data_IF_537805827219
#
_entry.id   IF_537805827219
#
_cell.length_a   1.000
_cell.length_b   1.000
_cell.length_c   1.000
_cell.angle_alpha   90.00
_cell.angle_beta   90.00
_cell.angle_gamma   90.00
#
_symmetry.space_group_name_H-M   'P 1'
#
loop_
_entity.id
_entity.type
_entity.pdbx_description
1 polymer ?
#
# COMPACT_ATOMS: atom_id res chain seq x y z
N UNK A 1 11.76 2.61 5.48
CA UNK A 1 10.49 3.73 5.55
C UNK A 1 9.67 1.97 5.41
N UNK A 2 8.49 2.04 5.86
CA UNK A 2 7.24 1.00 6.01
C UNK A 2 6.05 1.47 5.11
N UNK A 3 5.14 0.76 4.43
CA UNK A 3 3.70 1.72 3.56
C UNK A 3 2.63 0.55 4.15
N UNK A 4 1.70 1.40 4.75
CA UNK A 4 0.33 0.75 5.36
C UNK A 4 -1.12 1.02 4.19
N UNK A 5 -1.57 0.12 3.94
CA UNK A 5 -2.66 0.01 2.79
C UNK A 5 -3.72 -0.26 3.87
N UNK A 6 -4.55 0.85 4.86
CA UNK A 6 -5.92 0.65 5.49
C UNK A 6 -6.65 0.83 4.43
N UNK A 7 -7.73 -0.48 4.56
CA UNK A 7 -9.26 -0.45 3.77
C UNK A 7 -10.43 -0.46 4.65
N UNK A 8 -11.03 0.46 4.64
CA UNK A 8 -12.41 0.22 5.21
C UNK A 8 -13.57 0.76 4.42
N UNK A 9 -14.44 0.58 5.14
CA UNK A 9 -15.62 0.41 4.30
C UNK A 9 -15.89 1.39 3.14
N UNK A 10 -16.07 2.53 3.06
CA UNK A 10 -15.85 3.73 2.42
C UNK A 10 -14.42 4.42 1.92
N UNK A 11 -13.45 4.09 2.97
CA UNK A 11 -12.29 4.58 2.16
C UNK A 11 -11.19 4.08 2.30
N UNK A 12 -9.99 4.04 1.03
CA UNK A 12 -8.49 3.42 1.69
C UNK A 12 -7.93 4.44 1.42
N UNK A 13 -6.68 3.93 2.55
CA UNK A 13 -5.65 4.63 2.56
C UNK A 13 -4.46 4.51 2.52
N UNK A 14 -3.47 4.57 1.64
CA UNK A 14 -2.19 4.94 1.58
C UNK A 14 -1.41 4.92 2.73
N UNK A 15 -0.68 4.59 3.41
CA UNK A 15 0.56 5.52 4.27
C UNK A 15 1.47 5.19 4.65
N UNK A 16 2.58 6.27 4.33
CA UNK A 16 4.17 6.42 4.65
C UNK A 16 4.71 6.23 5.72
N UNK A 17 4.97 5.39 6.40
CA UNK A 17 5.49 5.65 7.70
C UNK A 17 7.07 5.30 7.85
N UNK A 18 7.76 6.47 8.66
CA UNK A 18 9.27 5.89 8.99
C UNK A 18 9.24 6.14 10.67
N UNK A 19 9.68 5.16 11.31
CA UNK A 19 9.63 5.36 12.17
C UNK A 19 8.71 5.18 13.27
N UNK A 20 7.61 4.33 12.84
CA UNK A 20 6.22 4.20 13.83
C UNK A 20 5.08 5.53 13.58
N UNK A 21 5.70 6.88 13.09
CA UNK A 21 5.02 8.29 12.21
C UNK A 21 4.85 8.29 10.79
N UNK A 22 3.68 8.29 10.88
CA UNK A 22 3.14 8.68 9.60
C UNK A 22 3.38 9.80 8.95
N UNK A 23 4.27 10.02 7.79
CA UNK A 23 5.04 10.91 6.92
C UNK A 23 4.55 11.35 5.70
N UNK A 24 3.45 10.51 4.83
CA UNK A 24 2.57 10.98 4.40
C UNK A 24 1.65 10.15 3.98
N UNK A 25 0.56 10.39 3.42
CA UNK A 25 -0.59 9.70 3.19
C UNK A 25 -1.46 9.85 2.44
N UNK A 26 -2.54 9.24 1.23
CA UNK A 26 -3.03 9.39 0.05
C UNK A 26 -4.21 8.61 0.56
N UNK A 27 -5.21 9.30 0.28
CA UNK A 27 -7.17 8.96 0.80
C UNK A 27 -7.67 8.72 -0.29
N UNK A 28 -8.30 7.57 -0.93
CA UNK A 28 -8.88 7.41 -2.17
C UNK A 28 -10.04 6.74 -1.44
N UNK A 29 -11.25 6.50 -2.54
CA UNK A 29 -12.32 5.77 -2.43
C UNK A 29 -12.29 4.37 -2.46
N UNK A 30 -12.59 3.32 -1.93
CA UNK A 30 -12.30 1.73 -2.91
C UNK A 30 -13.81 1.65 -3.72
N UNK A 31 -13.33 2.44 -4.93
CA UNK A 31 -13.79 2.15 -6.08
C UNK A 31 -13.65 0.92 -6.69
N UNK A 32 -14.22 0.11 -7.85
CA UNK A 32 -14.11 -1.25 -8.36
C UNK A 32 -12.35 -1.38 -9.19
N UNK A 33 -11.97 -0.57 -9.20
CA UNK A 33 -10.29 -0.21 -9.54
C UNK A 33 -9.06 -0.18 -8.79
N UNK A 34 -9.42 -0.54 -7.90
CA UNK A 34 -8.39 -0.29 -6.62
C UNK A 34 -7.26 -0.86 -7.26
N UNK A 35 -6.81 -2.63 -7.46
CA UNK A 35 -5.66 -2.92 -8.18
C UNK A 35 -4.84 -2.14 -9.47
N UNK A 36 -5.73 -0.89 -10.10
CA UNK A 36 -4.73 -0.39 -11.14
C UNK A 36 -4.50 1.10 -10.02
N UNK A 37 -5.61 1.78 -9.48
CA UNK A 37 -4.92 2.82 -9.02
C UNK A 37 -3.71 2.86 -7.70
N UNK A 38 -3.82 1.42 -6.99
CA UNK A 38 -2.76 1.17 -6.43
C UNK A 38 -0.89 1.51 -6.29
N UNK A 39 -1.04 1.05 -7.90
CA UNK A 39 0.18 0.83 -8.14
C UNK A 39 0.82 2.61 -8.52
N UNK A 40 0.12 3.54 -9.14
CA UNK A 40 0.49 4.92 -9.25
C UNK A 40 0.64 5.29 -7.75
N UNK A 41 -0.48 5.22 -7.02
CA UNK A 41 -0.07 5.92 -5.54
C UNK A 41 0.92 5.54 -4.56
N UNK A 42 1.09 4.34 -5.27
CA UNK A 42 2.67 3.88 -4.57
C UNK A 42 3.65 5.09 -5.08
N UNK A 43 3.92 4.90 -6.71
CA UNK A 43 4.62 5.21 -6.80
C UNK A 43 5.01 7.13 -6.87
N UNK A 44 3.42 7.53 -6.78
CA UNK A 44 3.38 9.20 -6.51
C UNK A 44 4.22 9.42 -4.98
N UNK A 45 3.49 8.81 -4.14
CA UNK A 45 3.96 8.69 -2.55
C UNK A 45 5.00 8.85 -2.05
N UNK A 46 6.25 7.86 -3.28
CA UNK A 46 7.37 7.43 -3.06
C UNK A 46 8.04 8.55 -3.96
N UNK A 47 7.97 9.03 -5.04
CA UNK A 47 8.21 10.53 -5.60
C UNK A 47 8.06 11.58 -5.11
N UNK A 48 7.08 11.90 -4.58
CA UNK A 48 7.02 12.96 -3.66
C UNK A 48 7.84 12.84 -2.35
N UNK A 49 8.14 12.16 -2.04
CA UNK A 49 8.53 11.81 -0.86
C UNK A 49 10.51 11.50 -0.98
N UNK A 50 11.04 11.46 -2.45
CA UNK A 50 12.03 11.25 -2.77
C UNK A 50 12.38 10.10 -2.44
N UNK A 51 12.26 8.85 -2.36
CA UNK A 51 11.99 7.57 -2.41
C UNK A 51 12.10 6.64 -3.34
N UNK A 52 12.65 5.26 -3.07
CA UNK A 52 12.59 4.40 -4.13
C UNK A 52 11.95 3.17 -3.30
N UNK A 53 11.50 1.88 -4.12
CA UNK A 53 11.25 1.09 -4.21
C UNK A 53 12.20 0.17 -3.01
N UNK A 54 13.29 0.45 -3.20
CA UNK A 54 14.26 -0.22 -2.12
C UNK A 54 14.26 0.62 -0.87
N UNK A 55 14.03 1.70 -0.36
CA UNK A 55 14.15 2.39 0.84
C UNK A 55 13.05 1.67 1.58
N UNK A 56 11.72 0.97 0.88
CA UNK A 56 10.64 0.69 1.44
C UNK A 56 11.42 -1.08 1.74
N UNK A 57 11.01 -0.89 3.39
CA UNK A 57 11.12 -2.30 4.18
C UNK A 57 10.08 -3.44 4.25
N UNK A 58 8.86 -2.93 4.19
CA UNK A 58 8.33 -3.84 4.34
C UNK A 58 6.89 -3.14 3.86
N UNK A 59 5.71 -3.65 3.38
CA UNK A 59 4.05 -3.31 3.48
C UNK A 59 3.45 -4.00 3.80
N UNK A 60 2.39 -3.63 4.71
CA UNK A 60 1.34 -4.19 5.57
C UNK A 60 -0.09 -3.50 4.82
N UNK A 61 -0.79 -4.55 5.00
CA UNK A 61 -2.06 -4.42 4.63
C UNK A 61 -2.94 -4.65 6.04
N UNK A 62 -4.13 -3.16 6.38
CA UNK A 62 -4.85 -3.55 7.27
C UNK A 62 -6.05 -3.38 6.68
N UNK A 63 -7.13 -3.60 7.50
CA UNK A 63 -8.58 -3.94 7.65
C UNK A 63 -9.54 -3.90 8.64
N UNK A 64 -10.63 -3.19 8.31
CA UNK A 64 -11.58 -3.18 9.17
C UNK A 64 -12.79 -3.83 9.04
N UNK A 65 -12.72 -4.83 7.88
CA UNK A 65 -13.77 -5.35 6.61
C UNK A 65 -13.17 -6.75 7.36
N UNK A 66 -14.66 -7.64 7.15
CA UNK A 66 -14.78 -9.08 7.37
C UNK A 66 -13.56 -10.03 5.91
N UNK A 67 -13.33 -10.92 6.23
CA UNK A 67 -12.33 -11.53 5.40
C UNK A 67 -12.94 -11.77 3.96
N UNK A 68 -13.89 -11.43 3.62
CA UNK A 68 -14.91 -11.55 2.50
C UNK A 68 -15.03 -10.59 1.34
N UNK A 69 -13.92 -9.56 1.48
CA UNK A 69 -13.88 -8.41 0.70
C UNK A 69 -12.65 -8.15 0.09
N UNK A 70 -13.24 -8.33 -1.18
CA UNK A 70 -12.46 -7.91 -2.67
C UNK A 70 -11.17 -7.55 -2.82
N UNK A 71 -11.16 -6.06 -2.03
CA UNK A 71 -10.05 -5.22 -1.79
C UNK A 71 -9.02 -5.70 -1.24
N UNK A 72 -9.29 -6.33 0.12
CA UNK A 72 -8.20 -7.11 0.75
C UNK A 72 -7.18 -8.05 -0.12
N UNK A 73 -7.68 -9.07 -0.78
CA UNK A 73 -6.60 -9.73 -1.98
C UNK A 73 -6.15 -8.82 -2.96
N UNK A 74 -6.89 -8.11 -3.15
CA UNK A 74 -6.31 -6.72 -4.14
C UNK A 74 -4.57 -6.33 -3.25
N UNK A 75 -4.94 -5.98 -2.27
CA UNK A 75 -3.96 -5.25 -1.68
C UNK A 75 -3.13 -6.13 -1.25
N UNK A 76 -3.26 -7.37 -0.81
CA UNK A 76 -2.20 -8.58 -0.38
C UNK A 76 -1.51 -8.77 -1.51
N UNK A 77 -2.45 -9.15 -2.62
CA UNK A 77 -1.72 -9.47 -3.89
C UNK A 77 -0.42 -8.12 -4.48
N UNK A 78 -0.63 -7.04 -3.96
CA UNK A 78 0.39 -6.09 -4.30
C UNK A 78 1.59 -6.04 -3.67
N UNK A 79 0.98 -6.40 -1.77
CA UNK A 79 1.70 -6.42 -1.35
C UNK A 79 3.53 -7.82 -1.26
N UNK A 80 2.52 -8.90 -1.59
CA UNK A 80 2.82 -10.43 -2.14
C UNK A 80 4.08 -10.24 -4.26
N UNK A 81 3.12 -9.18 -4.66
CA UNK A 81 4.03 -8.92 -5.86
C UNK A 81 5.52 -8.00 -5.58
N UNK A 82 5.35 -7.00 -3.97
CA UNK A 82 6.49 -5.89 -4.07
C UNK A 82 7.35 -6.87 -3.12
N UNK A 83 7.07 -8.23 -2.17
CA UNK A 83 7.84 -8.79 -1.65
C UNK A 83 8.35 -9.56 -2.67
N UNK A 84 8.01 -10.36 -3.38
CA UNK A 84 8.59 -10.75 -4.63
C UNK A 84 9.68 -10.21 -4.93
N UNK A 85 9.45 -9.01 -5.85
CA UNK A 85 10.42 -8.49 -6.12
C UNK A 85 11.72 -7.79 -5.30
N UNK A 86 11.09 -7.61 -3.74
CA UNK A 86 12.14 -7.20 -2.87
C UNK A 86 12.91 -8.89 -3.00
N UNK A 87 12.50 -9.68 -2.29
CA UNK A 87 13.03 -11.49 -1.98
C UNK A 87 13.41 -11.87 -3.25
N UNK A 88 13.51 -11.64 -4.84
CA UNK A 88 13.24 -12.47 -6.15
C UNK A 88 14.56 -11.99 -6.81
N UNK A 89 15.70 -11.22 -6.46
CA UNK A 89 16.80 -11.35 -6.92
C UNK A 89 18.08 -11.26 -5.74
N UNK A 90 18.55 -12.84 -5.95
CA UNK A 90 19.00 -13.68 -5.31
C UNK A 90 19.65 -14.34 -5.93
#
# INVERSE_FOLDING_TARGET
MQIIIEIKNKITKLLLKKDQKTVDEIIFLPEQNISQKLLPFFDEILKKNNLTVEDIKKIEVETDLGDSYTSRRIAEAVKNVFDWVKNGNS
#
